data_IF_879891703754
#
_entry.id   IF_879891703754
#
_cell.length_a   1.000
_cell.length_b   1.000
_cell.length_c   1.000
_cell.angle_alpha   90.00
_cell.angle_beta   90.00
_cell.angle_gamma   90.00
#
_symmetry.space_group_name_H-M   'P 1'
#
loop_
_entity.id
_entity.type
_entity.pdbx_description
1 polymer ?
#
# COMPACT_ATOMS: atom_id res chain seq x y z
N UNK A 1 6.50 19.62 -2.04
CA UNK A 1 7.27 18.54 -3.00
C UNK A 1 6.34 19.35 -4.15
N UNK A 2 7.16 19.47 -5.32
CA UNK A 2 6.40 20.17 -6.49
C UNK A 2 7.25 19.15 -7.37
N UNK A 3 5.98 18.47 -8.27
CA UNK A 3 6.48 17.71 -9.54
C UNK A 3 6.32 18.74 -10.63
N UNK A 4 7.26 18.78 -11.30
CA UNK A 4 7.52 19.62 -12.50
C UNK A 4 7.51 18.58 -13.88
N UNK A 5 6.29 18.89 -14.91
CA UNK A 5 6.12 17.64 -16.10
C UNK A 5 5.19 16.57 -15.83
N UNK A 6 5.27 15.69 -16.54
CA UNK A 6 4.52 14.44 -16.67
C UNK A 6 4.81 13.33 -15.48
N UNK A 7 3.59 13.40 -14.66
CA UNK A 7 4.30 12.28 -13.52
C UNK A 7 3.29 11.17 -13.50
N UNK A 8 3.57 10.13 -12.84
CA UNK A 8 2.72 8.79 -12.75
C UNK A 8 2.45 9.04 -11.09
N UNK A 9 1.23 8.43 -11.10
CA UNK A 9 0.96 8.20 -9.47
C UNK A 9 0.68 6.95 -8.82
N UNK A 10 1.29 6.02 -7.63
CA UNK A 10 0.84 4.95 -7.61
C UNK A 10 0.28 4.78 -5.98
N UNK A 11 -1.20 3.85 -6.40
CA UNK A 11 -1.81 4.05 -5.20
C UNK A 11 -2.05 2.35 -4.79
N UNK A 12 -1.42 2.26 -3.28
CA UNK A 12 -1.29 0.75 -2.65
C UNK A 12 -2.24 0.91 -1.68
N UNK A 13 -3.01 0.00 -1.86
CA UNK A 13 -3.85 -0.05 -0.53
C UNK A 13 -4.03 -1.19 0.67
N UNK A 14 -3.66 -1.40 1.27
CA UNK A 14 -3.47 -2.87 2.64
C UNK A 14 -4.55 -2.59 3.58
N UNK A 15 -4.31 -4.05 4.46
CA UNK A 15 -5.00 -3.57 5.35
C UNK A 15 -4.58 -3.17 6.33
N UNK A 16 -5.02 -2.44 7.53
CA UNK A 16 -4.77 -1.64 8.60
C UNK A 16 -3.64 -2.83 9.51
N UNK A 17 -3.78 -3.81 10.15
CA UNK A 17 -2.94 -4.80 10.55
C UNK A 17 -1.85 -5.75 9.62
N UNK A 18 -1.55 -5.03 8.41
CA UNK A 18 -0.73 -5.50 7.44
C UNK A 18 0.73 -5.34 8.41
N UNK A 19 1.59 -6.25 8.27
CA UNK A 19 2.97 -6.04 8.71
C UNK A 19 3.84 -7.14 7.83
N UNK A 20 4.59 -6.76 7.73
CA UNK A 20 6.28 -7.27 7.15
C UNK A 20 7.44 -7.15 8.17
N UNK A 21 7.94 -8.42 8.39
CA UNK A 21 8.87 -8.86 9.10
C UNK A 21 8.57 -8.00 10.55
N UNK A 22 7.74 -8.09 11.17
CA UNK A 22 7.14 -7.28 12.38
C UNK A 22 6.74 -6.13 12.69
N UNK A 23 7.25 -5.24 11.80
CA UNK A 23 7.03 -3.66 11.22
C UNK A 23 5.40 -3.42 10.84
N UNK A 24 4.88 -2.10 10.40
CA UNK A 24 4.09 -2.18 10.15
C UNK A 24 4.36 -1.91 7.75
N UNK A 25 3.37 -2.66 7.61
CA UNK A 25 3.27 -2.70 5.71
C UNK A 25 3.74 -1.24 5.17
N UNK A 26 3.03 -0.62 5.75
CA UNK A 26 2.86 1.05 5.43
C UNK A 26 3.97 1.23 5.41
N UNK A 27 5.02 1.69 6.77
CA UNK A 27 5.78 2.12 6.65
C UNK A 27 7.11 1.27 6.00
N UNK A 28 7.00 -0.01 5.58
CA UNK A 28 8.21 -0.64 4.89
C UNK A 28 7.72 -0.01 3.15
N UNK A 29 6.82 0.33 3.28
CA UNK A 29 6.33 0.67 1.82
C UNK A 29 7.19 2.19 1.56
N UNK A 30 6.50 2.85 2.33
CA UNK A 30 7.59 4.08 2.53
C UNK A 30 9.12 4.00 2.32
N UNK A 31 9.68 2.83 2.96
CA UNK A 31 10.90 3.09 2.98
C UNK A 31 11.60 2.41 1.65
N UNK A 32 10.62 1.04 1.02
CA UNK A 32 10.84 0.83 -0.34
C UNK A 32 10.70 1.93 -1.76
N UNK A 33 9.72 3.01 -1.49
CA UNK A 33 9.84 3.80 -2.11
C UNK A 33 10.92 4.89 -2.20
N UNK A 34 11.40 4.88 -0.87
CA UNK A 34 12.52 6.01 -0.92
C UNK A 34 13.42 5.60 -1.85
N UNK A 35 13.85 4.15 -1.04
CA UNK A 35 15.28 3.00 -1.49
C UNK A 35 14.95 3.73 -3.24
N UNK A 36 13.39 3.14 -3.66
CA UNK A 36 13.67 3.04 -5.15
C UNK A 36 13.80 4.63 -5.90
N UNK A 37 13.85 5.43 -5.36
CA UNK A 37 13.88 7.11 -5.68
C UNK A 37 12.57 7.36 -5.97
N UNK A 38 11.42 6.91 -5.23
CA UNK A 38 10.71 7.86 -5.91
C UNK A 38 10.59 9.13 -5.54
N UNK A 39 9.88 10.40 -6.10
CA UNK A 39 10.20 11.62 -5.72
C UNK A 39 9.18 11.85 -4.91
N UNK A 40 8.85 11.13 -3.68
CA UNK A 40 7.43 11.32 -2.80
C UNK A 40 6.60 10.16 -2.63
N UNK A 41 6.31 10.06 -1.04
CA UNK A 41 5.58 9.06 -0.51
C UNK A 41 4.51 9.94 0.61
N UNK A 42 3.23 9.19 0.28
CA UNK A 42 2.18 9.89 1.66
C UNK A 42 1.54 8.54 1.64
N UNK A 43 1.42 8.33 3.04
CA UNK A 43 0.09 7.91 3.82
C UNK A 43 -0.94 8.35 4.15
N UNK A 44 -2.22 7.41 3.97
CA UNK A 44 -3.51 7.75 4.35
C UNK A 44 -3.94 7.43 5.69
N UNK A 45 -4.82 6.84 6.45
CA UNK A 45 -5.69 5.98 7.33
C UNK A 45 -6.76 5.74 6.75
N UNK A 46 -7.61 5.55 6.30
CA UNK A 46 -8.88 5.36 6.43
C UNK A 46 -9.79 5.20 7.68
N UNK A 47 -10.73 5.58 7.89
CA UNK A 47 -11.85 5.46 8.66
C UNK A 47 -12.62 3.83 8.60
N UNK A 48 -13.07 3.74 7.60
CA UNK A 48 -13.79 2.61 7.20
C UNK A 48 -13.71 2.70 6.05
N UNK A 49 -13.18 0.90 4.77
CA UNK A 49 -13.42 0.88 3.81
C UNK A 49 -13.71 -0.94 3.49
N UNK A 50 -14.27 -1.18 1.96
CA UNK A 50 -14.42 -2.88 1.72
C UNK A 50 -13.63 -3.09 0.74
N UNK A 51 -13.18 -4.44 0.17
CA UNK A 51 -12.46 -4.75 -0.68
C UNK A 51 -13.73 -5.91 -1.07
N UNK A 52 -13.78 -5.77 -2.64
CA UNK A 52 -14.25 -7.27 -2.98
C UNK A 52 -13.11 -8.37 -3.17
N UNK A 53 -13.90 -9.31 -2.52
CA UNK A 53 -13.00 -11.16 -2.76
C UNK A 53 -12.87 -11.16 -4.38
N UNK A 54 -11.62 -11.67 -4.72
CA UNK A 54 -11.86 -11.91 -5.92
C UNK A 54 -12.02 -13.39 -6.09
N UNK A 55 -12.57 -13.42 -7.42
CA UNK A 55 -12.91 -15.11 -7.99
C UNK A 55 -11.88 -15.95 -7.54
N UNK A 56 -11.87 -17.17 -6.67
CA UNK A 56 -11.28 -17.66 -5.68
C UNK A 56 -11.00 -18.30 -4.42
N UNK A 57 -11.61 -16.97 -3.40
CA UNK A 57 -11.44 -17.28 -1.95
C UNK A 57 -12.38 -18.18 -1.34
N UNK A 58 -12.45 -18.94 -2.07
CA UNK A 58 -13.89 -20.28 -1.61
C UNK A 58 -13.17 -21.37 -1.90
N UNK A 59 -12.07 -22.17 -1.85
CA UNK A 59 -11.94 -23.66 -1.77
C UNK A 59 -10.66 -24.00 -1.14
N UNK A 60 -10.54 -24.30 -0.33
CA UNK A 60 -9.73 -24.53 0.47
C UNK A 60 -9.92 -24.51 2.10
N UNK A 61 -11.29 -25.00 2.97
CA UNK A 61 -11.48 -25.02 4.47
C UNK A 61 -11.75 -26.24 4.34
N UNK A 62 -10.83 -27.16 4.93
CA UNK A 62 -11.00 -28.25 4.91
C UNK A 62 -9.35 -28.81 5.73
#
# INVERSE_FOLDING_TARGET
MTLIGKARRLTVVVGEDGTWHGKPLYSEIVHLAHAAGLAGASVFRGVVGYVGRGPGAGTDAS
#
